data_IF_965143074992
#
_entry.id   IF_965143074992
#
_cell.length_a   1.000
_cell.length_b   1.000
_cell.length_c   1.000
_cell.angle_alpha   90.00
_cell.angle_beta   90.00
_cell.angle_gamma   90.00
#
_symmetry.space_group_name_H-M   'P 1'
#
loop_
_entity.id
_entity.type
_entity.pdbx_description
1 polymer ?
#
# COMPACT_ATOMS: atom_id res chain seq x y z
N UNK A 1 -18.86 -27.65 2.17
CA UNK A 1 -17.41 -26.84 1.98
C UNK A 1 -17.86 -25.34 2.16
N UNK A 2 -17.16 -24.88 2.87
CA UNK A 2 -17.42 -23.68 2.67
C UNK A 2 -16.80 -22.80 1.55
N UNK A 3 -17.08 -22.42 0.67
CA UNK A 3 -16.02 -21.25 -0.44
C UNK A 3 -15.49 -20.19 0.48
N UNK A 4 -14.34 -20.23 1.12
CA UNK A 4 -13.80 -19.28 1.48
C UNK A 4 -14.08 -17.93 0.46
N UNK A 5 -13.80 -16.81 0.51
CA UNK A 5 -14.17 -15.71 -0.24
C UNK A 5 -12.83 -16.01 -0.62
N UNK A 6 -11.88 -15.42 -1.81
CA UNK A 6 -10.34 -15.18 -2.25
C UNK A 6 -10.05 -14.38 -1.31
N UNK A 7 -9.14 -14.50 -0.09
CA UNK A 7 -8.43 -13.54 0.37
C UNK A 7 -8.01 -12.10 -0.35
N UNK A 8 -8.67 -10.84 -0.49
CA UNK A 8 -8.47 -9.81 -1.72
C UNK A 8 -7.26 -9.49 -0.79
N UNK A 9 -6.69 -9.65 0.05
CA UNK A 9 -5.26 -9.37 0.49
C UNK A 9 -4.02 -9.85 0.46
N UNK A 10 -3.79 -11.28 -0.05
CA UNK A 10 -2.15 -11.92 -0.28
C UNK A 10 -1.33 -11.03 -0.80
N UNK A 11 -1.75 -10.28 -1.69
CA UNK A 11 -0.81 -9.71 -3.17
C UNK A 11 0.41 -8.82 -1.82
N UNK A 12 1.62 -8.90 -2.60
CA UNK A 12 2.53 -7.91 -2.07
C UNK A 12 1.68 -6.06 -2.01
N UNK A 13 2.86 -5.43 -1.42
CA UNK A 13 2.34 -4.22 -1.39
C UNK A 13 2.62 -3.61 -2.65
N UNK A 14 1.93 -2.49 -3.29
CA UNK A 14 1.46 -2.18 -4.62
C UNK A 14 1.71 -0.36 -4.69
N UNK A 15 2.31 0.27 -5.46
CA UNK A 15 1.92 1.39 -6.07
C UNK A 15 2.25 2.08 -6.77
N UNK A 16 0.92 2.82 -7.40
CA UNK A 16 0.76 2.83 -8.88
C UNK A 16 0.01 4.69 -9.13
N UNK A 17 0.76 5.30 -10.11
CA UNK A 17 0.75 6.97 -10.38
C UNK A 17 -1.18 6.79 -11.03
N UNK A 18 -1.71 7.55 -10.45
CA UNK A 18 -3.07 7.68 -10.70
C UNK A 18 -3.53 9.29 -11.27
N UNK A 19 -3.13 9.72 -12.11
CA UNK A 19 -3.34 11.33 -12.92
C UNK A 19 -2.23 12.03 -12.06
N UNK A 20 -2.54 12.77 -10.94
CA UNK A 20 -1.64 13.29 -9.79
C UNK A 20 -1.01 12.94 -9.07
N UNK A 21 -1.81 11.83 -8.03
CA UNK A 21 -1.56 10.70 -7.12
C UNK A 21 -0.93 9.64 -7.44
N UNK A 22 -0.27 9.08 -6.19
CA UNK A 22 -0.01 8.21 -6.25
C UNK A 22 -0.80 7.41 -5.11
N UNK A 23 -1.22 6.46 -5.73
CA UNK A 23 -1.93 5.16 -4.90
C UNK A 23 -1.28 3.88 -3.93
N UNK A 24 -1.09 3.83 -2.93
CA UNK A 24 -0.70 2.99 -2.26
C UNK A 24 -1.45 1.95 -1.84
N UNK A 25 -1.38 0.06 -1.70
CA UNK A 25 -2.15 -0.46 -1.43
C UNK A 25 -1.10 -1.56 -0.78
N UNK A 26 -1.42 -1.70 0.69
CA UNK A 26 -0.92 -1.92 1.79
C UNK A 26 -1.35 -3.40 2.06
N UNK A 27 -0.67 -4.80 2.16
CA UNK A 27 -1.67 -5.83 2.58
C UNK A 27 -2.06 -5.58 4.11
N UNK A 28 -2.81 -6.28 4.50
CA UNK A 28 -3.21 -6.00 6.07
C UNK A 28 -2.90 -7.49 7.38
N UNK A 29 -2.09 -7.51 8.16
CA UNK A 29 -2.68 -8.75 8.75
C UNK A 29 -4.11 -9.19 8.93
N UNK A 30 -4.97 -10.34 8.51
CA UNK A 30 -6.28 -10.36 8.63
C UNK A 30 -7.36 -10.39 7.56
N UNK A 31 -6.88 -9.61 6.53
CA UNK A 31 -7.29 -9.38 5.35
C UNK A 31 -7.53 -8.41 4.94
N UNK A 32 -7.24 -7.89 3.73
CA UNK A 32 -8.21 -6.51 3.49
C UNK A 32 -6.51 -5.56 3.04
N UNK A 33 -6.62 -4.60 2.27
CA UNK A 33 -5.52 -3.27 2.26
C UNK A 33 -6.34 -2.37 2.39
N UNK A 34 -5.18 -1.74 3.18
CA UNK A 34 -4.93 -0.39 3.46
C UNK A 34 -4.49 0.61 2.02
N UNK A 35 -5.65 1.32 1.72
CA UNK A 35 -5.51 2.17 0.61
C UNK A 35 -5.11 3.60 0.69
N UNK A 36 -4.15 4.06 0.58
CA UNK A 36 -3.87 5.05 0.38
C UNK A 36 -3.27 5.93 -0.64
N UNK A 37 -3.75 7.28 -1.18
CA UNK A 37 -3.23 7.99 -2.13
C UNK A 37 -2.50 9.31 -1.31
N UNK A 38 -1.66 9.83 -2.11
CA UNK A 38 -0.20 10.65 -1.75
C UNK A 38 0.33 11.76 -2.87
N UNK A 39 0.10 12.89 -2.32
CA UNK A 39 0.98 13.74 -3.37
C UNK A 39 2.12 13.22 -3.61
N UNK A 40 3.06 13.54 -4.79
CA UNK A 40 4.28 13.09 -5.22
C UNK A 40 5.23 13.38 -3.95
N UNK A 41 5.04 14.94 -3.31
CA UNK A 41 5.58 15.68 -2.23
C UNK A 41 5.60 14.78 -0.76
N UNK A 42 4.50 14.13 -0.36
CA UNK A 42 3.98 13.03 0.73
C UNK A 42 4.73 12.04 0.27
N UNK A 43 4.62 11.71 -0.86
CA UNK A 43 5.60 10.03 -0.91
C UNK A 43 6.95 10.19 -0.68
N UNK A 44 7.42 11.67 -1.09
CA UNK A 44 9.28 12.01 -0.88
C UNK A 44 9.37 11.94 0.13
N UNK A 45 8.71 12.30 1.13
CA UNK A 45 8.93 12.39 2.69
C UNK A 45 8.91 11.03 3.37
N UNK A 46 7.54 10.90 3.06
CA UNK A 46 7.61 8.96 3.47
C UNK A 46 8.50 8.30 2.90
N UNK A 47 9.30 8.33 1.60
CA UNK A 47 10.57 7.65 1.50
C UNK A 47 11.76 7.93 2.47
N UNK A 48 11.86 9.04 2.47
CA UNK A 48 13.22 9.49 3.53
C UNK A 48 12.78 9.03 5.17
N UNK A 49 11.75 9.33 5.25
CA UNK A 49 11.02 8.58 7.02
C UNK A 49 11.69 7.02 6.84
N UNK A 50 10.84 6.73 6.12
CA UNK A 50 11.26 5.14 5.85
C UNK A 50 13.10 4.19 5.90
N UNK A 51 13.50 5.02 4.94
CA UNK A 51 15.05 5.29 4.83
C UNK A 51 16.08 5.14 6.24
N UNK A 52 15.64 6.01 6.99
CA UNK A 52 16.13 6.37 8.54
C UNK A 52 15.50 5.39 9.34
N UNK A 53 14.97 4.47 8.70
CA UNK A 53 14.30 2.93 9.85
C UNK A 53 14.91 1.94 9.31
N UNK A 54 15.41 1.84 8.43
CA UNK A 54 15.61 0.49 7.72
C UNK A 54 16.78 0.16 7.09
N UNK A 55 18.06 1.48 7.50
CA UNK A 55 19.22 1.43 7.30
C UNK A 55 20.18 0.56 8.15
#
# INVERSE_FOLDING_TARGET
MAAMKPRTGDGPMEVTKEGRSLIMRVPLEGGGRLVVELKPGEAAELKECLAGVTE
#
